data_IF_762550460052
#
_entry.id   IF_762550460052
#
_cell.length_a   1.000
_cell.length_b   1.000
_cell.length_c   1.000
_cell.angle_alpha   90.00
_cell.angle_beta   90.00
_cell.angle_gamma   90.00
#
_symmetry.space_group_name_H-M   'P 1'
#
loop_
_entity.id
_entity.type
_entity.pdbx_description
1 polymer ?
#
# COMPACT_ATOMS: atom_id res chain seq x y z
N UNK A 1 7.42 -8.00 35.59
CA UNK A 1 7.02 -9.09 34.89
C UNK A 1 5.76 -8.16 34.26
N UNK A 2 5.17 -7.32 34.28
CA UNK A 2 4.00 -6.54 33.22
C UNK A 2 4.50 -6.08 31.76
N UNK A 3 5.80 -5.36 32.38
CA UNK A 3 6.58 -4.76 30.58
C UNK A 3 6.94 -5.84 30.02
N UNK A 4 7.80 -7.37 30.43
CA UNK A 4 8.42 -7.99 29.59
C UNK A 4 7.39 -8.58 28.70
N UNK A 5 6.12 -8.74 29.24
CA UNK A 5 4.99 -9.44 28.39
C UNK A 5 4.33 -8.41 27.52
N UNK A 6 4.51 -7.15 27.85
CA UNK A 6 3.88 -6.60 26.46
C UNK A 6 4.80 -6.48 25.18
N UNK A 7 6.52 -6.27 25.81
CA UNK A 7 6.83 -6.39 24.61
C UNK A 7 7.25 -7.47 23.72
N UNK A 8 7.24 -8.75 24.81
CA UNK A 8 7.12 -10.04 23.63
C UNK A 8 5.53 -10.39 22.69
N UNK A 9 4.82 -9.44 23.35
CA UNK A 9 3.46 -9.47 22.54
C UNK A 9 3.59 -8.77 21.10
N UNK A 10 4.04 -7.41 21.82
CA UNK A 10 4.43 -6.48 20.08
C UNK A 10 5.46 -7.08 18.99
N UNK A 11 6.17 -7.87 19.82
CA UNK A 11 7.12 -8.58 19.09
C UNK A 11 6.65 -9.56 18.28
N UNK A 12 5.27 -10.45 18.60
CA UNK A 12 4.88 -11.18 17.64
C UNK A 12 4.19 -10.46 16.21
N UNK A 13 3.18 -9.44 16.55
CA UNK A 13 2.28 -9.48 15.72
C UNK A 13 3.25 -9.03 14.18
N UNK A 14 4.92 -8.42 14.87
CA UNK A 14 5.68 -7.69 13.46
C UNK A 14 6.24 -8.78 12.54
N UNK A 15 6.12 -9.94 13.29
CA UNK A 15 6.62 -11.35 12.49
C UNK A 15 5.43 -12.19 11.42
N UNK A 16 4.12 -11.24 11.60
CA UNK A 16 3.24 -12.20 10.62
C UNK A 16 2.68 -11.15 9.30
N UNK A 17 3.52 -10.35 9.05
CA UNK A 17 3.11 -9.42 8.07
C UNK A 17 4.28 -9.97 6.95
N UNK A 18 5.34 -10.80 6.77
CA UNK A 18 6.06 -11.21 5.99
C UNK A 18 5.37 -12.87 5.46
N UNK A 19 4.43 -12.27 4.55
CA UNK A 19 4.16 -13.20 3.52
C UNK A 19 3.47 -12.43 2.75
N UNK A 20 4.61 -11.67 2.02
CA UNK A 20 3.85 -11.09 0.71
C UNK A 20 3.98 -12.08 -0.18
N UNK A 21 3.12 -12.13 -1.44
CA UNK A 21 2.83 -13.24 -2.65
C UNK A 21 4.34 -13.44 -3.30
N UNK A 22 4.93 -14.48 -3.27
CA UNK A 22 5.48 -15.16 -4.14
C UNK A 22 4.38 -15.52 -5.36
N UNK A 23 4.09 -14.35 -5.71
CA UNK A 23 4.26 -14.67 -7.80
C UNK A 23 5.18 -15.35 -8.02
N UNK A 24 5.10 -16.58 -8.74
CA UNK A 24 5.98 -17.17 -9.54
C UNK A 24 6.19 -16.60 -10.54
N UNK A 25 6.73 -15.94 -11.22
CA UNK A 25 7.17 -15.41 -13.21
C UNK A 25 7.00 -16.74 -13.65
N UNK A 26 5.57 -16.90 -13.90
CA UNK A 26 5.47 -17.87 -15.10
C UNK A 26 5.67 -18.04 -16.27
N UNK A 27 6.33 -17.85 -17.18
CA UNK A 27 7.13 -16.80 -18.44
C UNK A 27 6.77 -18.60 -19.55
N UNK A 28 6.13 -17.62 -20.62
CA UNK A 28 5.63 -18.52 -21.65
C UNK A 28 6.60 -19.73 -22.41
N UNK A 29 5.88 -20.35 -22.73
CA UNK A 29 7.21 -21.13 -23.55
C UNK A 29 6.94 -20.71 -25.17
N UNK A 30 7.99 -20.29 -25.34
CA UNK A 30 8.24 -19.34 -26.48
C UNK A 30 8.21 -20.23 -27.77
N UNK A 31 8.22 -21.35 -27.66
CA UNK A 31 8.18 -22.24 -28.74
C UNK A 31 7.23 -22.56 -28.98
N UNK A 32 6.23 -22.27 -28.45
CA UNK A 32 5.02 -22.25 -28.82
C UNK A 32 4.01 -20.96 -29.16
N UNK A 33 5.05 -20.26 -29.43
CA UNK A 33 4.55 -18.64 -30.14
C UNK A 33 5.22 -18.26 -31.29
N UNK A 34 4.82 -18.53 -32.57
CA UNK A 34 4.96 -18.57 -33.98
C UNK A 34 4.48 -17.25 -35.18
N UNK A 35 5.79 -16.57 -35.70
CA UNK A 35 5.36 -15.47 -36.45
C UNK A 35 4.85 -16.25 -37.72
N UNK A 36 4.07 -15.84 -38.21
CA UNK A 36 3.24 -16.20 -39.26
C UNK A 36 3.21 -14.92 -40.23
N UNK A 37 3.21 -14.47 -41.59
CA UNK A 37 3.00 -13.67 -42.57
C UNK A 37 3.37 -12.43 -42.48
N UNK A 38 4.92 -12.22 -41.96
CA UNK A 38 5.47 -11.73 -41.85
C UNK A 38 5.90 -10.65 -43.22
N UNK A 39 5.83 -9.33 -43.17
CA UNK A 39 6.14 -8.21 -44.15
C UNK A 39 7.03 -7.29 -43.80
N UNK A 40 8.23 -6.69 -44.35
CA UNK A 40 9.19 -5.74 -44.21
C UNK A 40 8.64 -4.49 -45.70
N UNK A 41 8.71 -3.50 -44.87
CA UNK A 41 8.22 -2.00 -45.71
C UNK A 41 9.91 -1.16 -45.01
N UNK A 42 9.85 -0.52 -46.33
CA UNK A 42 10.72 1.02 -46.09
C UNK A 42 10.43 1.93 -46.53
N UNK A 43 10.30 3.15 -45.78
CA UNK A 43 10.11 4.42 -46.34
C UNK A 43 11.11 5.42 -45.44
N UNK A 44 10.75 6.85 -46.33
CA UNK A 44 11.76 7.95 -46.16
C UNK A 44 10.83 9.10 -46.36
N UNK A 45 9.68 9.13 -44.98
CA UNK A 45 9.20 10.36 -44.48
C UNK A 45 9.67 11.45 -43.93
N UNK A 46 9.66 12.38 -44.87
CA UNK A 46 10.38 13.79 -44.24
C UNK A 46 11.81 13.72 -44.23
N UNK A 47 12.56 13.04 -44.88
CA UNK A 47 14.18 12.37 -44.98
C UNK A 47 14.68 11.62 -43.69
N UNK A 48 13.91 11.17 -43.24
CA UNK A 48 13.84 10.36 -41.40
C UNK A 48 13.72 8.82 -42.49
N UNK A 49 14.67 7.80 -42.39
CA UNK A 49 14.76 6.57 -43.24
C UNK A 49 13.66 5.83 -41.68
N UNK A 50 12.80 5.04 -42.20
CA UNK A 50 12.04 3.82 -41.05
C UNK A 50 11.93 2.73 -42.24
N UNK A 51 12.11 2.12 -40.69
CA UNK A 51 11.66 0.33 -41.19
C UNK A 51 10.35 -0.21 -40.74
N UNK A 52 9.45 -0.45 -41.20
CA UNK A 52 8.23 -0.80 -40.54
C UNK A 52 8.19 -2.65 -40.56
N UNK A 53 7.91 -3.84 -39.73
CA UNK A 53 7.65 -4.84 -39.90
C UNK A 53 6.15 -4.82 -39.49
N UNK A 54 5.34 -5.61 -40.66
CA UNK A 54 3.94 -6.19 -39.96
C UNK A 54 4.18 -7.67 -40.07
N UNK A 55 3.56 -8.68 -38.93
CA UNK A 55 3.41 -9.68 -38.93
C UNK A 55 2.18 -10.23 -38.34
N UNK A 56 1.85 -11.96 -37.98
CA UNK A 56 0.87 -12.41 -36.87
C UNK A 56 1.87 -13.12 -36.16
N UNK A 57 1.41 -12.58 -35.08
CA UNK A 57 1.83 -13.77 -33.79
C UNK A 57 0.36 -15.27 -33.58
N UNK A 58 1.31 -16.37 -33.68
CA UNK A 58 -0.09 -17.40 -33.38
C UNK A 58 0.64 -18.42 -32.03
N UNK A 59 -0.37 -18.35 -31.19
CA UNK A 59 -0.46 -18.72 -29.87
C UNK A 59 -0.93 -20.07 -30.02
N UNK A 60 0.13 -20.96 -29.59
CA UNK A 60 0.31 -22.82 -29.51
C UNK A 60 0.15 -23.55 -28.06
N UNK A 61 0.26 -21.65 -27.26
CA UNK A 61 0.42 -22.62 -25.42
C UNK A 61 -1.11 -22.54 -25.26
N UNK A 62 -1.37 -23.76 -24.10
CA UNK A 62 -2.33 -24.03 -23.75
C UNK A 62 -3.31 -22.73 -22.54
N UNK A 63 -2.39 -21.88 -23.13
CA UNK A 63 -2.77 -20.22 -22.28
C UNK A 63 -2.56 -19.08 -22.95
N UNK A 64 -3.69 -17.98 -22.36
CA UNK A 64 -3.00 -16.96 -23.61
C UNK A 64 -1.97 -16.41 -23.08
N UNK A 65 -1.26 -15.76 -23.78
CA UNK A 65 0.28 -14.77 -23.69
C UNK A 65 -0.44 -13.16 -23.58
N UNK A 66 0.59 -12.79 -22.63
CA UNK A 66 0.74 -10.94 -23.08
C UNK A 66 2.22 -10.63 -22.53
N UNK A 67 2.11 -9.19 -22.22
CA UNK A 67 3.71 -8.35 -22.18
C UNK A 67 4.62 -9.22 -23.00
N UNK A 68 4.48 -9.16 -24.21
CA UNK A 68 4.85 -9.48 -25.32
C UNK A 68 5.91 -8.85 -25.62
N UNK A 69 7.98 -8.85 -25.94
CA UNK A 69 8.49 -8.32 -26.25
C UNK A 69 9.26 -9.32 -27.94
N UNK A 70 9.26 -8.65 -29.01
CA UNK A 70 9.43 -9.04 -30.28
C UNK A 70 10.51 -8.38 -30.95
N UNK A 71 11.29 -9.19 -31.54
CA UNK A 71 12.19 -8.48 -31.74
C UNK A 71 12.92 -8.87 -33.26
N UNK A 72 13.43 -7.71 -34.30
CA UNK A 72 13.23 -7.87 -35.57
C UNK A 72 14.53 -7.56 -35.24
N UNK A 73 15.25 -8.89 -36.33
CA UNK A 73 16.29 -8.40 -36.96
C UNK A 73 16.89 -8.52 -38.35
N UNK A 74 17.97 -7.44 -38.66
CA UNK A 74 17.85 -6.99 -40.26
C UNK A 74 20.07 -7.70 -40.27
N UNK A 75 19.31 -8.36 -42.07
CA UNK A 75 20.94 -8.74 -42.52
C UNK A 75 21.03 -8.20 -43.69
N UNK A 76 22.46 -8.29 -44.04
CA UNK A 76 23.26 -8.29 -45.14
C UNK A 76 22.83 -8.68 -46.43
N UNK A 77 23.41 -8.66 -47.47
CA UNK A 77 23.58 -9.51 -48.54
C UNK A 77 24.94 -11.25 -48.27
N UNK A 78 25.58 -10.32 -46.87
CA UNK A 78 26.76 -11.37 -46.12
C UNK A 78 26.10 -11.79 -44.98
N UNK A 79 25.13 -11.76 -44.79
CA UNK A 79 24.18 -12.46 -43.97
C UNK A 79 24.82 -11.67 -42.11
N UNK A 80 25.98 -10.60 -42.29
CA UNK A 80 25.75 -9.94 -41.32
C UNK A 80 24.80 -8.64 -40.75
N UNK A 81 24.32 -8.64 -39.24
CA UNK A 81 23.55 -8.19 -38.63
C UNK A 81 23.66 -6.69 -38.68
N UNK A 82 22.74 -6.60 -39.50
CA UNK A 82 22.94 -4.52 -40.07
C UNK A 82 21.96 -3.59 -38.96
N UNK A 83 20.95 -4.36 -38.62
CA UNK A 83 19.95 -3.38 -37.58
C UNK A 83 19.43 -4.73 -36.83
N UNK A 84 18.73 -3.91 -35.54
CA UNK A 84 17.59 -4.33 -34.48
C UNK A 84 16.60 -3.47 -33.96
N UNK A 85 15.20 -4.21 -33.99
CA UNK A 85 14.54 -3.37 -33.71
C UNK A 85 13.84 -4.78 -32.88
N UNK A 86 13.91 -3.75 -31.32
CA UNK A 86 13.55 -4.38 -29.78
C UNK A 86 12.11 -3.65 -29.52
N UNK A 87 10.89 -4.02 -29.65
CA UNK A 87 10.01 -3.47 -28.98
C UNK A 87 8.87 -4.35 -28.38
N UNK A 88 8.23 -3.91 -27.11
CA UNK A 88 7.26 -4.66 -26.10
C UNK A 88 5.79 -3.84 -27.03
N UNK A 89 5.04 -5.53 -26.55
CA UNK A 89 3.92 -5.00 -27.37
C UNK A 89 2.47 -5.09 -26.48
N UNK A 90 2.60 -3.46 -25.54
CA UNK A 90 1.93 -3.17 -24.84
C UNK A 90 0.70 -3.43 -24.86
N UNK A 91 -0.67 -3.93 -24.14
CA UNK A 91 -1.74 -4.15 -24.01
C UNK A 91 -1.87 -4.65 -25.30
N UNK A 92 -1.52 -5.96 -25.83
CA UNK A 92 -1.72 -6.94 -26.46
C UNK A 92 -1.58 -8.13 -25.73
N UNK A 93 -3.08 -8.71 -25.71
CA UNK A 93 -2.99 -10.21 -25.38
C UNK A 93 -3.67 -11.34 -26.17
N UNK A 94 -2.83 -12.18 -26.38
CA UNK A 94 -2.62 -13.61 -27.99
C UNK A 94 -3.60 -14.35 -26.74
N UNK A 95 -4.82 -14.70 -27.70
CA UNK A 95 -5.36 -15.80 -27.51
C UNK A 95 -5.39 -16.97 -27.39
N UNK A 96 -5.39 -18.08 -26.43
CA UNK A 96 -5.02 -19.56 -27.16
C UNK A 96 -5.79 -20.02 -28.14
N UNK A 97 -4.84 -20.66 -29.63
CA UNK A 97 -5.21 -20.65 -30.66
C UNK A 97 -5.17 -19.83 -31.38
N UNK A 98 -5.36 -18.89 -31.08
CA UNK A 98 -5.23 -17.70 -32.19
C UNK A 98 -4.40 -16.72 -32.86
N UNK A 99 -4.96 -15.92 -33.40
CA UNK A 99 -3.73 -15.11 -34.66
C UNK A 99 -3.90 -13.95 -33.81
N UNK A 100 -2.89 -12.83 -34.02
CA UNK A 100 -2.84 -11.46 -33.69
C UNK A 100 -1.64 -10.97 -34.30
N UNK A 101 -2.15 -9.66 -35.26
CA UNK A 101 -1.31 -9.05 -36.43
C UNK A 101 -0.69 -8.05 -34.84
N UNK A 102 0.61 -7.89 -35.33
CA UNK A 102 1.68 -6.97 -34.38
C UNK A 102 2.18 -5.38 -35.92
N UNK A 103 2.76 -4.76 -35.58
CA UNK A 103 3.74 -3.75 -36.67
C UNK A 103 4.88 -3.45 -34.76
N UNK A 104 6.13 -3.50 -35.63
CA UNK A 104 6.65 -2.53 -35.54
C UNK A 104 7.97 -1.37 -36.61
N UNK A 105 8.26 -0.72 -35.85
CA UNK A 105 8.55 0.62 -36.51
C UNK A 105 9.41 1.02 -35.46
N UNK A 106 10.73 0.99 -36.27
CA UNK A 106 11.91 1.57 -36.25
C UNK A 106 12.75 2.38 -37.18
N UNK A 107 13.65 3.37 -36.80
CA UNK A 107 14.54 4.54 -37.23
C UNK A 107 15.52 3.00 -38.27
N UNK A 108 15.51 3.50 -39.35
CA UNK A 108 16.76 2.50 -40.29
C UNK A 108 18.04 3.58 -39.79
N UNK A 109 18.86 3.10 -39.73
CA UNK A 109 20.31 2.78 -39.74
C UNK A 109 21.48 3.34 -41.28
N UNK A 110 20.28 2.36 -42.00
CA UNK A 110 21.21 2.35 -43.41
C UNK A 110 19.93 2.46 -44.71
N UNK A 111 20.44 2.92 -45.62
CA UNK A 111 19.79 2.44 -46.65
C UNK A 111 18.81 1.62 -47.19
N UNK A 112 17.90 1.42 -47.61
CA UNK A 112 17.06 0.35 -48.18
C UNK A 112 17.95 -0.57 -48.71
N UNK A 113 19.31 -0.06 -49.91
CA UNK A 113 19.75 -1.67 -50.28
C UNK A 113 20.39 -2.30 -49.73
N UNK A 114 21.05 -1.52 -48.21
CA UNK A 114 21.90 -2.28 -47.35
C UNK A 114 21.33 -3.48 -46.82
N UNK A 115 19.61 -3.62 -46.86
CA UNK A 115 18.62 -4.59 -46.01
C UNK A 115 17.94 -5.45 -46.82
N UNK A 116 18.62 -7.10 -47.06
CA UNK A 116 18.82 -7.88 -48.35
C UNK A 116 17.61 -9.03 -47.51
N UNK A 117 17.85 -9.27 -45.75
CA UNK A 117 17.01 -10.23 -45.32
C UNK A 117 16.46 -9.72 -44.11
N UNK A 118 15.52 -10.61 -43.08
CA UNK A 118 14.74 -10.13 -42.07
C UNK A 118 14.95 -11.54 -41.33
N UNK A 119 15.02 -11.34 -39.91
CA UNK A 119 14.56 -12.23 -38.95
C UNK A 119 13.36 -12.13 -37.85
N UNK A 120 12.49 -12.87 -37.45
CA UNK A 120 11.39 -11.76 -36.62
C UNK A 120 11.40 -13.04 -34.89
N UNK A 121 11.39 -12.67 -34.23
CA UNK A 121 11.22 -13.80 -33.42
C UNK A 121 10.67 -13.20 -31.87
N UNK A 122 10.17 -13.54 -31.00
CA UNK A 122 9.50 -13.70 -29.59
C UNK A 122 10.46 -13.64 -28.60
N UNK A 123 11.06 -12.70 -28.16
CA UNK A 123 12.40 -12.43 -26.69
C UNK A 123 11.79 -12.82 -25.33
N UNK A 124 10.34 -12.43 -25.26
CA UNK A 124 9.81 -12.71 -23.97
C UNK A 124 8.52 -12.39 -24.08
N UNK A 125 7.46 -13.21 -23.16
CA UNK A 125 6.12 -13.21 -23.26
C UNK A 125 5.78 -14.24 -21.86
N UNK A 126 4.87 -13.15 -21.13
CA UNK A 126 4.33 -13.91 -20.10
C UNK A 126 2.81 -14.52 -20.41
N UNK A 127 3.01 -15.76 -18.89
CA UNK A 127 1.36 -16.01 -19.57
C UNK A 127 0.25 -15.38 -18.67
N UNK A 128 -0.51 -15.51 -19.38
CA UNK A 128 -2.14 -14.88 -18.14
C UNK A 128 -2.82 -15.94 -17.92
N UNK A 129 -1.87 -17.06 -17.00
CA UNK A 129 -3.74 -17.63 -16.41
C UNK A 129 -4.54 -16.66 -15.70
N UNK A 130 -5.24 -16.27 -16.34
CA UNK A 130 -7.00 -16.03 -15.66
C UNK A 130 -7.10 -16.67 -14.35
N UNK A 131 -6.42 -16.08 -13.64
CA UNK A 131 -6.89 -16.02 -12.37
C UNK A 131 -8.15 -16.64 -12.32
N UNK A 132 -8.68 -17.90 -11.73
CA UNK A 132 -9.70 -18.66 -11.78
C UNK A 132 -10.27 -17.97 -10.60
N UNK A 133 -11.83 -16.76 -10.83
CA UNK A 133 -12.13 -16.05 -9.64
C UNK A 133 -11.88 -16.94 -8.57
N UNK A 134 -11.29 -16.86 -7.64
CA UNK A 134 -10.62 -17.08 -6.81
C UNK A 134 -11.89 -17.83 -5.98
N UNK A 135 -11.91 -19.17 -6.02
CA UNK A 135 -13.87 -19.83 -5.24
C UNK A 135 -13.87 -19.20 -4.46
N UNK A 136 -15.08 -18.44 -4.71
CA UNK A 136 -15.70 -16.78 -3.55
C UNK A 136 -15.25 -17.68 -2.16
N UNK A 137 -14.25 -17.45 -1.72
CA UNK A 137 -13.87 -17.57 -0.44
C UNK A 137 -15.28 -16.30 0.04
N UNK A 138 -15.78 -17.41 0.59
CA UNK A 138 -17.41 -16.43 1.37
C UNK A 138 -16.48 -15.41 1.93
N UNK A 139 -17.31 -13.92 1.35
CA UNK A 139 -16.96 -12.26 1.90
C UNK A 139 -17.35 -12.36 3.91
N UNK A 140 -17.41 -13.52 4.22
CA UNK A 140 -17.91 -13.54 5.15
C UNK A 140 -16.30 -13.82 5.97
N UNK A 141 -15.52 -14.74 5.87
CA UNK A 141 -14.45 -15.59 6.02
C UNK A 141 -13.41 -14.58 5.71
N UNK A 142 -13.17 -13.43 4.55
CA UNK A 142 -12.04 -12.65 4.48
C UNK A 142 -12.43 -11.41 5.56
N UNK A 143 -13.58 -11.06 5.78
CA UNK A 143 -14.17 -9.80 6.92
C UNK A 143 -13.99 -10.66 8.42
N UNK A 144 -13.90 -11.66 8.72
CA UNK A 144 -13.50 -12.41 10.04
C UNK A 144 -12.20 -12.66 10.22
N UNK A 145 -11.31 -13.09 9.09
CA UNK A 145 -9.67 -13.01 8.91
C UNK A 145 -9.40 -11.41 8.92
N UNK A 146 -10.18 -10.28 8.54
CA UNK A 146 -9.49 -8.91 8.48
C UNK A 146 -9.50 -8.51 10.18
N UNK A 147 -10.80 -8.52 11.13
CA UNK A 147 -11.22 -8.64 12.01
C UNK A 147 -10.33 -9.13 12.91
N UNK A 148 -9.85 -10.42 13.00
CA UNK A 148 -9.50 -10.99 13.68
C UNK A 148 -8.41 -10.59 14.94
N UNK A 149 -7.65 -9.62 14.21
CA UNK A 149 -6.46 -8.79 15.09
C UNK A 149 -6.77 -7.75 16.08
N UNK A 150 -8.46 -7.13 15.25
CA UNK A 150 -8.64 -6.21 16.15
C UNK A 150 -9.50 -6.73 17.48
N UNK A 151 -10.32 -7.84 17.02
CA UNK A 151 -10.81 -8.76 18.21
C UNK A 151 -10.42 -9.60 19.24
N UNK A 152 -8.88 -9.72 18.54
CA UNK A 152 -8.23 -10.48 20.06
C UNK A 152 -7.52 -9.51 20.83
N UNK A 153 -7.07 -8.11 20.32
CA UNK A 153 -7.13 -6.48 20.98
C UNK A 153 -7.59 -6.22 22.10
N UNK A 154 -9.51 -5.96 21.48
CA UNK A 154 -10.47 -6.00 22.32
C UNK A 154 -10.49 -6.95 23.52
N UNK A 155 -10.31 -7.89 23.41
CA UNK A 155 -10.32 -9.41 24.12
C UNK A 155 -9.09 -9.28 25.04
N UNK A 156 -8.40 -9.07 24.91
CA UNK A 156 -7.25 -8.65 25.75
C UNK A 156 -7.10 -7.63 26.50
N UNK A 157 -7.64 -6.03 26.10
CA UNK A 157 -8.09 -5.56 26.66
C UNK A 157 -8.97 -5.42 27.95
N UNK A 158 -10.05 -6.09 27.36
CA UNK A 158 -11.30 -6.29 28.11
C UNK A 158 -10.17 -7.02 29.67
N UNK A 159 -9.52 -8.10 28.95
CA UNK A 159 -9.34 -9.28 30.40
C UNK A 159 -8.06 -8.17 30.91
N UNK A 160 -7.19 -7.05 30.32
CA UNK A 160 -6.45 -6.56 31.07
C UNK A 160 -7.62 -5.56 32.47
N UNK A 161 -8.62 -5.23 31.94
CA UNK A 161 -9.38 -4.09 32.80
C UNK A 161 -10.27 -4.83 33.80
N UNK A 162 -10.78 -5.46 33.53
CA UNK A 162 -11.24 -6.56 34.39
C UNK A 162 -10.09 -7.25 35.45
N UNK A 163 -8.99 -7.23 35.02
CA UNK A 163 -7.97 -7.67 36.04
C UNK A 163 -7.24 -6.28 37.10
N UNK A 164 -7.26 -5.44 36.58
CA UNK A 164 -6.62 -3.77 36.88
C UNK A 164 -7.74 -3.27 38.03
N UNK A 165 -9.34 -3.27 37.24
CA UNK A 165 -10.64 -2.78 38.12
C UNK A 165 -10.89 -3.41 39.39
N UNK A 166 -9.79 -4.58 39.85
CA UNK A 166 -9.73 -4.85 41.18
C UNK A 166 -9.48 -3.65 42.20
N UNK A 167 -10.60 -3.00 42.63
CA UNK A 167 -10.27 -2.47 44.32
C UNK A 167 -9.63 -1.43 44.70
N UNK A 168 -9.59 -0.76 43.46
CA UNK A 168 -8.18 0.77 43.77
C UNK A 168 -7.86 1.54 42.53
N UNK A 169 -8.96 1.71 41.90
CA UNK A 169 -9.61 2.86 41.19
C UNK A 169 -9.07 4.23 41.45
N UNK A 170 -8.09 5.06 40.91
CA UNK A 170 -8.30 6.40 40.95
C UNK A 170 -9.46 6.93 41.21
N UNK A 171 -10.51 6.86 40.36
CA UNK A 171 -11.92 7.41 40.46
C UNK A 171 -12.72 7.49 41.73
N UNK A 172 -12.36 5.85 42.77
CA UNK A 172 -12.61 6.02 43.71
C UNK A 172 -12.43 6.76 44.72
N UNK A 173 -11.15 7.30 44.54
CA UNK A 173 -10.68 8.14 45.88
C UNK A 173 -10.71 9.61 45.41
N UNK A 174 -11.42 9.79 44.34
CA UNK A 174 -11.75 11.42 43.82
C UNK A 174 -12.71 11.96 44.41
N UNK A 175 -13.67 10.71 45.35
CA UNK A 175 -15.14 11.68 45.57
C UNK A 175 -14.72 11.60 46.87
N UNK A 176 -14.04 11.07 47.56
CA UNK A 176 -13.74 11.26 49.25
C UNK A 176 -12.83 12.64 49.36
N UNK A 177 -11.79 12.99 48.19
CA UNK A 177 -11.08 13.89 48.43
C UNK A 177 -11.58 15.22 47.84
N UNK A 178 -13.10 14.67 47.34
CA UNK A 178 -13.57 16.20 46.99
C UNK A 178 -14.58 16.80 47.86
N UNK A 179 -14.76 15.69 48.42
CA UNK A 179 -15.99 16.12 49.69
C UNK A 179 -15.31 16.59 51.08
N UNK A 180 -14.09 16.35 50.85
CA UNK A 180 -12.91 16.74 51.85
C UNK A 180 -12.21 18.42 51.47
N UNK A 181 -12.74 18.52 50.34
CA UNK A 181 -11.90 20.19 49.69
C UNK A 181 -13.75 21.25 49.79
N UNK A 182 -14.30 20.37 49.67
CA UNK A 182 -16.12 21.14 50.16
C UNK A 182 -15.93 21.60 51.51
N UNK A 183 -15.42 20.84 52.55
CA UNK A 183 -15.68 20.86 54.14
C UNK A 183 -14.90 22.05 54.46
N UNK A 184 -13.33 22.37 53.84
CA UNK A 184 -12.31 22.75 53.95
C UNK A 184 -12.67 24.81 53.58
N UNK A 185 -13.20 24.76 52.53
CA UNK A 185 -13.68 25.61 51.66
C UNK A 185 -14.95 26.51 52.55
N UNK A 186 -15.94 25.45 53.63
CA UNK A 186 -16.68 26.08 54.08
C UNK A 186 -16.38 26.55 55.00
N UNK A 187 -15.39 26.32 55.95
CA UNK A 187 -14.56 26.49 57.06
C UNK A 187 -13.63 27.34 57.28
N UNK A 188 -12.98 28.15 55.85
CA UNK A 188 -12.04 29.00 55.31
C UNK A 188 -13.27 30.40 55.10
N UNK A 189 -14.77 30.16 54.77
CA UNK A 189 -15.06 31.17 54.29
C UNK A 189 -15.85 31.66 55.76
N UNK A 190 -15.98 30.94 56.51
CA UNK A 190 -16.37 31.06 57.75
C UNK A 190 -15.74 31.67 58.96
N UNK A 191 -14.55 31.52 58.67
CA UNK A 191 -13.08 32.04 59.41
C UNK A 191 -13.28 33.78 58.74
N UNK A 192 -13.41 33.84 57.21
CA UNK A 192 -13.50 34.93 56.62
C UNK A 192 -14.10 35.98 56.74
N UNK A 193 -15.51 35.58 57.33
CA UNK A 193 -16.85 36.67 57.59
C UNK A 193 -16.32 36.97 59.14
N UNK A 194 -16.28 36.46 60.36
CA UNK A 194 -15.60 36.49 61.34
C UNK A 194 -14.67 37.40 61.96
N UNK A 195 -12.92 37.56 60.61
CA UNK A 195 -12.02 38.08 60.42
C UNK A 195 -12.95 39.64 60.58
N UNK A 196 -13.66 39.34 59.00
CA UNK A 196 -14.24 40.95 58.57
C UNK A 196 -15.03 41.90 59.33
N UNK A 197 -15.76 40.90 59.99
CA UNK A 197 -16.39 41.13 61.71
C UNK A 197 -15.83 42.09 62.51
N UNK A 198 -14.59 41.46 63.34
CA UNK A 198 -13.81 41.58 64.01
C UNK A 198 -12.94 42.72 63.59
N UNK A 199 -12.62 42.89 62.34
CA UNK A 199 -11.91 44.13 61.51
C UNK A 199 -12.73 45.86 61.71
N UNK A 200 -14.48 44.77 61.36
CA UNK A 200 -14.61 46.27 61.45
C UNK A 200 -15.46 46.85 62.94
N UNK A 201 -15.40 46.11 63.99
CA UNK A 201 -15.64 46.46 65.49
C UNK A 201 -14.16 47.04 65.92
N UNK A 202 -13.24 46.29 65.63
CA UNK A 202 -11.78 47.30 65.52
C UNK A 202 -11.85 48.51 65.46
N UNK A 203 -12.21 48.59 63.88
CA UNK A 203 -12.69 50.39 63.19
C UNK A 203 -13.16 51.17 63.91
N UNK A 204 -14.28 50.33 64.14
CA UNK A 204 -15.44 51.35 65.39
C UNK A 204 -14.72 52.06 66.57
N UNK A 205 -14.14 51.15 66.67
CA UNK A 205 -13.40 51.22 68.27
C UNK A 205 -12.48 52.03 68.42
N UNK A 206 -12.21 51.97 67.39
CA UNK A 206 -10.40 53.18 66.44
C UNK A 206 -10.70 54.25 66.61
N UNK A 207 -11.96 54.18 65.61
CA UNK A 207 -12.64 55.70 65.78
C UNK A 207 -13.05 56.37 67.11
N UNK A 208 -14.06 55.78 67.67
CA UNK A 208 -14.24 56.14 68.73
C UNK A 208 -13.13 56.64 69.55
N UNK A 209 -11.75 56.24 69.96
CA UNK A 209 -11.06 56.60 70.72
C UNK A 209 -9.96 57.42 70.22
N UNK A 210 -10.05 57.87 68.94
CA UNK A 210 -9.43 58.92 68.31
C UNK A 210 -10.43 60.46 68.23
N UNK A 211 -11.81 59.90 68.54
CA UNK A 211 -12.73 60.96 68.64
C UNK A 211 -12.93 61.76 70.17
N UNK A 212 -12.40 61.07 71.22
CA UNK A 212 -12.37 61.14 72.55
C UNK A 212 -10.44 62.37 72.57
N UNK A 213 -9.79 62.16 71.74
CA UNK A 213 -8.86 62.41 72.22
C UNK A 213 -8.35 63.93 71.62
N UNK A 214 -9.59 64.66 70.53
CA UNK A 214 -9.75 66.06 69.70
C UNK A 214 -10.80 66.80 70.37
#
# INVERSE_FOLDING_TARGET
MVRTFLMTMLLMFFSLSLQAANDEDINADLTKLNIVDSSMSYSEPDGKRVVTVLGTLKNTNPFPVDELIIEARFFDSQKKLVDVITQPLYQVIVPISKEVGFRLKGSADKLKESYDSYNVQVVYAEQHFVNQPNKRKGVWTELLISFLPLLLLILVYVFYMRKCMGKSSPQMKILPLMERQIDILEQTRVIASQNVAMMERIAIAAEKVSSEKN
#
